data_IF_997919774787
#
_entry.id   IF_997919774787
#
_cell.length_a   1.000
_cell.length_b   1.000
_cell.length_c   1.000
_cell.angle_alpha   90.00
_cell.angle_beta   90.00
_cell.angle_gamma   90.00
#
_symmetry.space_group_name_H-M   'P 1'
#
loop_
_entity.id
_entity.type
_entity.pdbx_description
1 polymer ?
2 water ?
#
# COMPACT_ATOMS: atom_id res chain seq x y z
N UNK A 1 10.29 -6.23 1.00
CA UNK A 1 11.10 -7.47 1.15
C UNK A 1 10.36 -8.68 0.56
N UNK A 2 9.55 -8.43 -0.46
CA UNK A 2 8.79 -9.47 -1.15
C UNK A 2 7.95 -8.80 -2.22
N UNK A 3 8.31 -9.05 -3.47
CA UNK A 3 7.63 -8.48 -4.62
C UNK A 3 7.29 -9.60 -5.59
N UNK A 4 6.33 -9.36 -6.47
CA UNK A 4 5.95 -10.36 -7.46
C UNK A 4 6.91 -10.26 -8.64
N UNK A 5 6.69 -9.27 -9.50
CA UNK A 5 7.53 -9.07 -10.68
C UNK A 5 6.92 -7.98 -11.58
N UNK A 6 7.69 -6.91 -11.82
CA UNK A 6 7.23 -5.78 -12.64
C UNK A 6 7.17 -6.10 -14.14
N UNK A 7 6.04 -5.78 -14.77
CA UNK A 7 5.85 -6.02 -16.20
C UNK A 7 5.86 -7.51 -16.52
N UNK A 11 -0.22 -10.91 -2.90
CA UNK A 11 -1.15 -11.35 -1.86
C UNK A 11 -1.89 -10.16 -1.26
N UNK A 12 -3.18 -10.34 -0.94
CA UNK A 12 -3.99 -9.26 -0.36
C UNK A 12 -3.60 -8.95 1.09
N UNK A 13 -3.71 -7.68 1.45
CA UNK A 13 -3.36 -7.24 2.79
C UNK A 13 -4.26 -6.08 3.19
N UNK A 14 -4.15 -5.66 4.44
CA UNK A 14 -4.94 -4.53 4.91
C UNK A 14 -4.06 -3.29 4.88
N UNK A 15 -4.67 -2.13 5.10
CA UNK A 15 -3.96 -0.86 5.08
C UNK A 15 -2.63 -0.83 5.86
N UNK A 16 -2.65 -1.25 7.12
CA UNK A 16 -1.45 -1.23 7.95
C UNK A 16 -0.28 -2.05 7.41
N UNK A 17 -0.58 -3.16 6.75
CA UNK A 17 0.46 -4.00 6.19
C UNK A 17 1.06 -3.38 4.93
N UNK A 18 0.23 -2.69 4.15
CA UNK A 18 0.68 -2.05 2.92
C UNK A 18 1.65 -0.91 3.24
N UNK A 19 1.34 -0.18 4.30
CA UNK A 19 2.17 0.92 4.75
C UNK A 19 3.55 0.41 5.12
N UNK A 20 3.58 -0.73 5.82
CA UNK A 20 4.85 -1.32 6.22
C UNK A 20 5.65 -1.68 4.98
N UNK A 21 4.99 -2.26 3.97
CA UNK A 21 5.67 -2.62 2.73
C UNK A 21 6.10 -1.37 1.97
N UNK A 22 5.26 -0.35 2.00
CA UNK A 22 5.55 0.91 1.32
C UNK A 22 6.87 1.49 1.85
N UNK A 23 7.03 1.47 3.17
CA UNK A 23 8.23 2.01 3.79
C UNK A 23 9.46 1.12 3.68
N UNK A 24 9.28 -0.20 3.76
CA UNK A 24 10.41 -1.12 3.65
C UNK A 24 11.11 -0.88 2.31
N UNK A 25 10.32 -0.59 1.27
CA UNK A 25 10.85 -0.32 -0.07
C UNK A 25 11.26 1.15 -0.17
N UNK A 26 10.73 1.97 0.73
CA UNK A 26 11.04 3.38 0.73
C UNK A 26 10.29 4.18 -0.32
N UNK A 27 9.05 3.79 -0.60
CA UNK A 27 8.23 4.49 -1.59
C UNK A 27 7.25 5.48 -0.94
N UNK A 28 6.75 6.41 -1.75
CA UNK A 28 5.82 7.43 -1.28
C UNK A 28 4.37 6.98 -1.37
N UNK A 29 4.13 5.93 -2.15
CA UNK A 29 2.80 5.35 -2.31
C UNK A 29 2.95 3.88 -2.68
N UNK A 30 1.93 3.08 -2.40
CA UNK A 30 2.01 1.66 -2.65
C UNK A 30 0.64 1.12 -3.10
N UNK A 31 0.62 0.47 -4.25
CA UNK A 31 -0.61 -0.08 -4.80
C UNK A 31 -0.76 -1.53 -4.38
N UNK A 32 -1.94 -1.91 -3.92
CA UNK A 32 -2.14 -3.28 -3.48
C UNK A 32 -3.60 -3.68 -3.55
N UNK A 33 -3.87 -4.94 -3.19
CA UNK A 33 -5.24 -5.45 -3.18
C UNK A 33 -5.70 -5.53 -1.72
N UNK A 34 -6.91 -5.07 -1.44
CA UNK A 34 -7.42 -5.10 -0.07
C UNK A 34 -7.85 -6.51 0.32
N UNK A 35 -7.80 -6.81 1.60
CA UNK A 35 -8.18 -8.13 2.08
C UNK A 35 -9.67 -8.45 1.90
N UNK A 36 -10.53 -7.84 2.71
CA UNK A 36 -11.97 -8.11 2.65
C UNK A 36 -12.71 -7.60 1.42
N UNK A 37 -12.31 -6.46 0.87
CA UNK A 37 -13.01 -5.94 -0.31
C UNK A 37 -12.47 -6.58 -1.58
N UNK A 38 -11.17 -6.86 -1.59
CA UNK A 38 -10.49 -7.46 -2.74
C UNK A 38 -10.35 -6.42 -3.86
N UNK A 39 -10.50 -5.15 -3.48
CA UNK A 39 -10.37 -4.08 -4.45
C UNK A 39 -8.97 -3.48 -4.39
N UNK A 40 -8.57 -2.83 -5.47
CA UNK A 40 -7.26 -2.21 -5.55
C UNK A 40 -7.21 -0.91 -4.72
N UNK A 41 -6.35 -0.86 -3.71
CA UNK A 41 -6.21 0.35 -2.90
C UNK A 41 -4.82 0.96 -3.03
N UNK A 42 -4.68 2.21 -2.59
CA UNK A 42 -3.40 2.90 -2.64
C UNK A 42 -3.13 3.67 -1.34
N UNK A 43 -2.08 3.28 -0.62
CA UNK A 43 -1.70 3.99 0.61
C UNK A 43 -0.51 4.88 0.25
N UNK A 44 -0.43 6.05 0.87
CA UNK A 44 0.66 6.96 0.55
C UNK A 44 0.90 7.91 1.69
N UNK A 45 2.09 8.51 1.69
CA UNK A 45 2.45 9.45 2.73
C UNK A 45 1.94 10.84 2.34
N UNK A 46 1.41 11.56 3.32
CA UNK A 46 0.93 12.92 3.09
C UNK A 46 2.04 13.83 3.57
N UNK A 47 1.96 15.11 3.25
CA UNK A 47 3.01 16.03 3.66
C UNK A 47 3.08 16.26 5.17
N UNK A 48 1.92 16.34 5.81
CA UNK A 48 1.90 16.57 7.25
C UNK A 48 2.33 15.36 8.06
N UNK A 49 2.86 14.34 7.38
CA UNK A 49 3.33 13.15 8.06
C UNK A 49 2.32 12.03 8.23
N UNK A 50 1.03 12.33 8.09
CA UNK A 50 -0.01 11.29 8.22
C UNK A 50 -0.07 10.49 6.92
N UNK A 51 -0.76 9.36 6.98
CA UNK A 51 -0.93 8.49 5.82
C UNK A 51 -2.32 8.70 5.26
N UNK A 52 -2.46 8.38 3.97
CA UNK A 52 -3.74 8.49 3.30
C UNK A 52 -4.00 7.22 2.51
N UNK A 53 -5.26 6.97 2.19
CA UNK A 53 -5.61 5.78 1.45
C UNK A 53 -6.67 6.08 0.41
N UNK A 54 -6.46 5.56 -0.79
CA UNK A 54 -7.40 5.72 -1.88
C UNK A 54 -7.97 4.33 -2.17
N UNK A 55 -9.26 4.26 -2.49
CA UNK A 55 -9.92 3.00 -2.76
C UNK A 55 -10.30 2.79 -4.23
N UNK A 56 -10.36 1.53 -4.63
CA UNK A 56 -10.70 1.15 -6.00
C UNK A 56 -9.66 1.63 -7.01
#
# INVERSE_FOLDING_TARGET
EIVRTKQFSLKPMDSEEAVLQMNLLGHSFYVYTDAETNGTNIVYSRKDGKYGLIETN
#
